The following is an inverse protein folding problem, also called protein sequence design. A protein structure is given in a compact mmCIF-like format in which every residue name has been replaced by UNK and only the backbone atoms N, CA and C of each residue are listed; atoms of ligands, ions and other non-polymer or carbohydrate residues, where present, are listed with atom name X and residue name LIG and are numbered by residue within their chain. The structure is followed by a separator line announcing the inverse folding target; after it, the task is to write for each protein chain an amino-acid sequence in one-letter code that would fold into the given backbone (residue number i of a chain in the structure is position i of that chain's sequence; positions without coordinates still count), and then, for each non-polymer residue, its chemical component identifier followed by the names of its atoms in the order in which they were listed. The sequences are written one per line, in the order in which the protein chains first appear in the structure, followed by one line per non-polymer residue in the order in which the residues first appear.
data_IF_461256976981
#
_entry.id   IF_461256976981
#
_cell.length_a   1.000
_cell.length_b   1.000
_cell.length_c   1.000
_cell.angle_alpha   90.00
_cell.angle_beta   90.00
_cell.angle_gamma   90.00
#
_symmetry.space_group_name_H-M   'P 1'
#
loop_
_entity.id
_entity.type
_entity.pdbx_description
1 polymer ?
#
# COMPACT_ATOMS: atom_id res chain seq x y z
N UNK A 1 -9.83 21.25 -8.19
CA UNK A 1 -8.99 19.88 -7.61
C UNK A 1 -7.77 20.11 -6.24
N UNK A 2 -8.28 20.21 -4.99
CA UNK A 2 -7.16 20.29 -4.12
C UNK A 2 -6.11 19.34 -4.57
N UNK A 3 -4.96 19.35 -3.75
CA UNK A 3 -3.59 18.77 -3.63
C UNK A 3 -3.93 17.08 -3.51
N UNK A 4 -5.06 16.74 -2.45
CA UNK A 4 -5.28 15.49 -1.84
C UNK A 4 -5.54 14.83 -3.20
N UNK A 5 -6.34 15.33 -3.88
CA UNK A 5 -6.86 14.72 -5.29
C UNK A 5 -6.00 14.45 -6.25
N UNK A 6 -4.92 15.36 -6.88
CA UNK A 6 -3.99 15.48 -7.21
C UNK A 6 -2.69 13.78 -6.74
N UNK A 7 -2.86 13.52 -5.56
CA UNK A 7 -1.96 12.66 -5.33
C UNK A 7 -2.76 11.58 -5.10
N UNK A 8 -4.13 11.08 -5.09
CA UNK A 8 -4.83 10.23 -5.40
C UNK A 8 -4.97 9.51 -6.66
N UNK A 9 -4.92 10.81 -8.03
CA UNK A 9 -4.93 10.50 -9.49
C UNK A 9 -3.21 9.73 -9.73
N UNK A 10 -2.58 10.51 -8.63
CA UNK A 10 -1.00 9.93 -9.32
C UNK A 10 -0.81 8.32 -8.75
N UNK A 11 -1.63 8.05 -7.47
CA UNK A 11 -1.50 6.77 -7.11
C UNK A 11 -2.34 5.65 -8.29
N UNK A 12 -3.66 6.16 -8.69
CA UNK A 12 -4.16 5.37 -9.64
C UNK A 12 -4.01 5.33 -10.66
N UNK A 13 -3.35 6.27 -11.49
CA UNK A 13 -3.07 6.50 -12.51
C UNK A 13 -1.99 5.95 -12.67
N UNK A 14 -0.43 6.23 -12.42
CA UNK A 14 1.07 6.07 -12.26
C UNK A 14 1.20 5.02 -11.55
N UNK A 15 0.35 4.78 -10.60
CA UNK A 15 1.14 3.72 -9.25
C UNK A 15 2.41 4.27 -8.35
N UNK A 16 2.74 5.78 -8.28
CA UNK A 16 3.51 6.06 -7.56
C UNK A 16 3.76 5.98 -6.13
N UNK A 17 4.73 5.74 -5.56
CA UNK A 17 5.22 5.27 -4.73
C UNK A 17 5.12 6.64 -3.66
N UNK A 18 5.29 7.79 -3.76
CA UNK A 18 5.26 8.97 -3.77
C UNK A 18 4.20 9.17 -2.91
N UNK A 19 3.22 9.01 -4.15
CA UNK A 19 1.61 8.91 -3.67
C UNK A 19 1.11 8.00 -2.67
N UNK A 20 1.49 6.76 -3.33
CA UNK A 20 1.05 5.90 -1.61
C UNK A 20 1.73 6.20 -0.15
N UNK A 21 3.06 6.48 -0.37
CA UNK A 21 3.45 6.60 0.99
C UNK A 21 3.18 8.14 1.40
N UNK A 22 2.89 8.45 0.94
CA UNK A 22 1.91 10.04 1.77
C UNK A 22 0.40 9.55 2.06
N UNK A 23 -0.24 8.77 1.21
CA UNK A 23 -1.61 8.44 1.62
C UNK A 23 -1.52 7.22 2.98
N UNK A 24 -0.44 6.61 2.86
CA UNK A 24 -0.89 5.71 3.89
C UNK A 24 0.00 6.25 5.35
N UNK A 25 0.91 7.58 5.15
CA UNK A 25 1.01 8.39 6.14
C UNK A 25 -0.04 9.37 6.68
N UNK A 26 -0.74 9.53 6.00
CA UNK A 26 -1.79 10.59 6.32
C UNK A 26 -2.97 9.64 6.90
N UNK A 27 -2.57 8.19 6.85
CA UNK A 27 -3.79 7.48 7.64
C UNK A 27 -4.67 6.72 6.55
N UNK A 28 -4.52 6.67 5.27
CA UNK A 28 -5.16 5.92 4.22
C UNK A 28 -5.02 4.83 3.99
N UNK A 29 -6.26 3.63 3.70
CA UNK A 29 -5.54 2.53 3.56
C UNK A 29 -6.42 1.61 1.99
N UNK A 30 -5.01 0.93 1.35
CA UNK A 30 -5.33 0.84 0.37
C UNK A 30 -5.38 -0.85 0.07
N UNK A 31 -6.61 -1.31 -0.87
CA UNK A 31 -6.84 -2.22 -0.95
C UNK A 31 -6.54 -2.77 -2.63
N UNK A 32 -5.46 -4.14 -3.09
CA UNK A 32 -5.11 -4.22 -4.30
C UNK A 32 -4.82 -5.48 -4.85
N UNK A 33 -4.41 -6.01 -5.55
CA UNK A 33 -4.44 -7.46 -6.18
C UNK A 33 -3.13 -7.71 -6.72
N UNK A 34 -2.28 -8.47 -6.63
CA UNK A 34 -1.41 -8.87 -7.26
C UNK A 34 -1.76 -10.30 -7.91
N UNK A 35 -1.47 -10.86 -9.07
CA UNK A 35 -1.83 -12.01 -10.12
C UNK A 35 -3.06 -12.86 -9.21
N UNK A 36 -4.42 -12.00 -9.20
CA UNK A 36 -5.74 -12.43 -8.69
C UNK A 36 -5.63 -12.75 -6.88
N UNK A 37 -4.47 -12.38 -6.31
CA UNK A 37 -4.82 -12.33 -4.92
C UNK A 37 -4.86 -11.03 -4.17
N UNK A 38 -5.48 -10.97 -3.24
CA UNK A 38 -6.13 -9.46 -2.41
C UNK A 38 -4.75 -9.38 -1.51
N UNK A 39 -4.84 -8.02 -1.66
CA UNK A 39 -3.93 -7.57 -0.51
C UNK A 39 -4.32 -6.00 0.18
N UNK A 40 -3.80 -6.08 1.45
CA UNK A 40 -4.33 -4.49 1.77
C UNK A 40 -3.34 -4.15 3.11
N UNK A 41 -3.26 -3.46 2.68
CA UNK A 41 -2.30 -2.18 3.52
C UNK A 41 -3.47 -1.33 4.61
N UNK A 42 -2.67 -1.17 5.88
CA UNK A 42 -3.37 -0.77 6.48
C UNK A 42 -2.31 -0.07 7.73
N UNK A 43 -3.26 1.13 8.31
CA UNK A 43 -2.45 1.74 9.72
C UNK A 43 -3.41 1.44 10.96
N UNK A 44 -2.87 0.96 11.87
CA UNK A 44 -3.41 0.82 13.19
C UNK A 44 -3.67 2.35 13.25
N UNK A 45 -4.78 2.73 13.54
CA UNK A 45 -4.99 4.60 14.41
C UNK A 45 -4.06 4.97 15.10
N UNK A 46 -4.10 3.94 16.66
CA UNK A 46 -3.26 4.24 17.85
C UNK A 46 -1.99 4.06 17.90
N UNK A 47 -1.36 3.31 16.41
CA UNK A 47 0.06 2.81 16.66
C UNK A 47 0.96 3.11 15.60
N UNK A 48 2.27 2.96 15.16
CA UNK A 48 2.84 3.96 14.78
C UNK A 48 3.26 3.02 13.10
N UNK A 49 3.11 1.34 13.70
CA UNK A 49 3.10 0.40 12.83
C UNK A 49 2.04 0.41 11.33
N UNK A 50 2.34 0.03 10.39
CA UNK A 50 1.76 -0.09 9.04
C UNK A 50 1.87 -2.16 8.83
N UNK A 51 0.65 -2.05 8.16
CA UNK A 51 0.98 -3.75 8.02
C UNK A 51 0.30 -3.89 6.40
N UNK A 52 0.87 -4.95 5.59
CA UNK A 52 0.17 -5.39 4.88
C UNK A 52 -0.33 -7.13 5.49
N UNK A 53 -1.43 -7.04 4.45
CA UNK A 53 -2.18 -8.06 5.32
C UNK A 53 -2.57 -8.83 3.58
N UNK A 54 -2.58 -10.13 3.85
CA UNK A 54 -2.62 -11.15 3.16
C UNK A 54 -3.78 -12.28 3.65
N UNK A 55 -5.31 -11.58 3.32
CA UNK A 55 -6.12 -12.75 4.12
C UNK A 55 -6.05 -12.07 5.72
N UNK A 56 -6.21 -13.12 6.82
CA UNK A 56 -5.63 -13.23 7.47
C UNK A 56 -3.99 -12.88 8.49
N UNK A 57 -3.19 -13.28 7.15
CA UNK A 57 -1.81 -13.40 7.83
C UNK A 57 -1.29 -11.59 7.35
N UNK A 58 -0.47 -11.23 8.60
CA UNK A 58 0.19 -10.13 8.88
C UNK A 58 1.18 -9.79 8.70
N UNK A 59 1.79 -8.99 8.00
CA UNK A 59 3.04 -8.14 7.85
C UNK A 59 3.08 -7.19 8.58
N UNK A 60 3.69 -6.91 9.63
CA UNK A 60 4.07 -5.54 10.06
C UNK A 60 5.05 -4.64 10.61
N UNK A 61 5.48 -3.52 10.05
CA UNK A 61 6.40 -2.68 9.95
C UNK A 61 6.19 -1.38 10.18
N UNK A 62 7.50 -0.64 11.61
CA UNK A 62 7.37 0.72 11.67
C UNK A 62 7.43 1.25 10.78
N UNK A 63 7.49 1.64 9.50
CA UNK A 63 6.74 2.82 8.44
C UNK A 63 6.25 2.13 7.36
N UNK A 64 5.64 3.04 6.51
CA UNK A 64 5.29 2.97 5.22
C UNK A 64 6.51 2.20 4.35
N UNK A 65 7.91 2.78 4.06
CA UNK A 65 9.09 2.71 3.76
C UNK A 65 9.44 1.50 4.26
N UNK A 66 9.59 1.06 5.51
CA UNK A 66 9.73 -0.18 5.59
C UNK A 66 8.93 -1.48 5.09
N UNK A 67 7.86 -1.31 4.96
CA UNK A 67 7.35 -2.14 4.26
C UNK A 67 7.31 -2.19 3.11
N UNK A 68 7.38 -1.12 2.14
CA UNK A 68 7.91 -1.73 0.75
C UNK A 68 9.81 -1.86 0.47
N UNK A 69 10.29 -1.58 1.54
CA UNK A 69 11.87 -2.34 1.39
C UNK A 69 11.66 -3.70 1.57
N UNK A 70 10.98 -4.60 2.78
CA UNK A 70 11.02 -5.51 3.43
C UNK A 70 9.83 -6.48 3.01
N UNK A 71 8.64 -6.26 2.77
CA UNK A 71 7.53 -6.62 2.43
C UNK A 71 7.53 -7.68 1.41
N UNK A 72 6.62 -8.96 1.33
CA UNK A 72 7.43 -9.66 0.32
C UNK A 72 5.65 -10.44 0.07
N UNK A 73 5.07 -10.66 -1.36
CA UNK A 73 3.86 -11.05 -1.60
C UNK A 73 4.41 -11.66 -2.35
N UNK A 74 3.68 -13.00 -2.73
CA UNK A 74 3.66 -13.97 -3.89
C UNK A 74 5.40 -14.35 -3.85
N UNK A 75 6.62 -14.98 -3.08
CA UNK A 75 7.99 -15.13 -2.96
C UNK A 75 8.29 -13.79 -3.85
N UNK A 76 7.49 -12.51 -3.91
CA UNK A 76 8.55 -11.55 -4.69
C UNK A 76 8.59 -10.32 -3.69
N UNK A 77 9.60 -9.70 -3.95
CA UNK A 77 9.56 -8.20 -3.26
C UNK A 77 8.69 -7.44 -3.60
N UNK A 78 8.52 -6.37 -2.23
CA UNK A 78 7.41 -5.56 -3.01
C UNK A 78 7.18 -4.64 -4.02
N UNK A 79 8.50 -4.25 -4.48
CA UNK A 79 8.42 -3.19 -5.76
C UNK A 79 8.23 -4.16 -7.03
N UNK A 80 8.89 -5.26 -7.21
CA UNK A 80 8.46 -6.39 -7.96
C UNK A 80 7.06 -6.70 -8.18
N UNK A 81 6.47 -6.95 -6.89
CA UNK A 81 5.07 -7.12 -7.02
C UNK A 81 3.96 -6.06 -7.14
N UNK A 82 4.88 -4.89 -6.97
CA UNK A 82 3.54 -3.31 -7.12
C UNK A 82 4.06 -2.99 -8.47
N UNK A 83 5.03 -3.33 -9.43
CA UNK A 83 4.41 -3.28 -10.68
C UNK A 83 3.28 -3.89 -11.55
N UNK A 84 3.19 -5.66 -11.18
CA UNK A 84 2.31 -6.10 -11.51
C UNK A 84 0.79 -6.27 -10.23
N UNK A 85 0.87 -5.14 -9.98
CA UNK A 85 -0.46 -4.59 -8.97
C UNK A 85 -1.74 -4.12 -9.46
N UNK A 86 -2.86 -4.60 -9.19
CA UNK A 86 -4.22 -3.93 -9.51
C UNK A 86 -4.58 -3.07 -8.47
N UNK A 87 -4.41 -1.68 -8.18
CA UNK A 87 -4.91 -1.13 -7.49
C UNK A 87 -6.60 -1.35 -7.35
N UNK A 88 -7.36 -1.60 -6.27
CA UNK A 88 -8.66 -1.51 -6.26
C UNK A 88 -9.79 -0.51 -5.24
N UNK A 89 -8.89 -0.62 -4.27
CA UNK A 89 -9.53 0.90 -3.37
C UNK A 89 -8.89 1.40 -2.56
N UNK A 90 -9.32 3.13 -2.64
CA UNK A 90 -8.52 3.66 -1.59
C UNK A 90 -9.55 4.12 -0.54
N UNK A 91 -9.31 3.86 1.34
CA UNK A 91 -10.34 3.82 1.74
C UNK A 91 -9.80 5.23 2.72
#
# INVERSE_FOLDING_TARGET
MDVHDLIVNELFEHKSLAALIFLIDCGRELEFKVNGKEYFISRAGSTKYVSLWESKYEQSFESVIKLIENATLENMVFLSAWEQAELVYLY
#
